data_IF_920677466544
#
_entry.id   IF_920677466544
#
_cell.length_a   1.000
_cell.length_b   1.000
_cell.length_c   1.000
_cell.angle_alpha   90.00
_cell.angle_beta   90.00
_cell.angle_gamma   90.00
#
_symmetry.space_group_name_H-M   'P 1'
#
loop_
_entity.id
_entity.type
_entity.pdbx_description
1 polymer ?
#
# COMPACT_ATOMS: atom_id res chain seq x y z
N UNK A 1 -17.92 11.56 -31.62
CA UNK A 1 -18.06 9.58 -32.02
C UNK A 1 -18.43 9.52 -30.36
N UNK A 2 -19.67 9.48 -30.65
CA UNK A 2 -20.77 8.53 -29.13
C UNK A 2 -20.86 7.40 -28.95
N UNK A 3 -19.81 6.84 -28.13
CA UNK A 3 -19.89 5.37 -28.30
C UNK A 3 -21.95 4.95 -27.65
N UNK A 4 -22.12 3.61 -28.08
CA UNK A 4 -23.86 3.27 -27.82
C UNK A 4 -23.98 3.38 -26.61
N UNK A 5 -25.02 4.03 -25.93
CA UNK A 5 -25.51 3.65 -24.85
C UNK A 5 -25.07 1.98 -24.18
N UNK A 6 -25.26 1.15 -24.78
CA UNK A 6 -24.78 -0.23 -24.05
C UNK A 6 -23.43 -0.50 -24.25
N UNK A 7 -22.51 0.44 -24.74
CA UNK A 7 -21.11 -0.02 -24.83
C UNK A 7 -20.12 0.98 -23.73
N UNK A 8 -21.09 2.03 -23.50
CA UNK A 8 -20.82 2.94 -21.97
C UNK A 8 -20.92 1.96 -21.30
N UNK A 9 -22.37 1.65 -20.96
CA UNK A 9 -22.80 0.97 -20.20
C UNK A 9 -21.58 -0.35 -19.31
N UNK A 10 -21.15 -0.98 -20.76
CA UNK A 10 -20.27 -2.34 -20.62
C UNK A 10 -18.95 -1.83 -20.09
N UNK A 11 -18.34 -0.69 -20.57
CA UNK A 11 -17.28 0.28 -20.28
C UNK A 11 -17.59 0.91 -18.93
N UNK A 12 -18.38 0.95 -18.42
CA UNK A 12 -18.58 1.96 -17.40
C UNK A 12 -18.35 0.51 -16.10
N UNK A 13 -18.95 -0.48 -16.22
CA UNK A 13 -18.99 -2.12 -15.58
C UNK A 13 -17.16 -2.53 -15.68
N UNK A 14 -17.06 -2.15 -16.86
CA UNK A 14 -15.58 -2.54 -16.76
C UNK A 14 -14.56 -2.10 -16.08
N UNK A 15 -14.93 -0.60 -15.78
CA UNK A 15 -13.47 -0.03 -14.96
C UNK A 15 -14.28 -0.08 -13.67
N UNK A 16 -15.16 0.03 -13.22
CA UNK A 16 -15.02 -0.31 -12.07
C UNK A 16 -14.74 -2.02 -11.72
N UNK A 17 -14.75 -3.15 -12.39
CA UNK A 17 -14.23 -4.35 -12.02
C UNK A 17 -12.83 -4.17 -12.31
N UNK A 18 -12.31 -3.23 -13.48
CA UNK A 18 -10.57 -3.09 -13.07
C UNK A 18 -9.80 -1.95 -13.31
N UNK A 19 -10.21 -1.26 -12.03
CA UNK A 19 -10.10 -0.44 -11.31
C UNK A 19 -8.71 -0.53 -11.34
N UNK A 20 -7.73 0.84 -11.82
CA UNK A 20 -5.95 0.52 -11.60
C UNK A 20 -5.54 0.94 -10.81
N UNK A 21 -4.81 0.10 -9.87
CA UNK A 21 -3.99 0.23 -8.39
C UNK A 21 -3.06 1.25 -9.16
N UNK A 22 -2.86 2.34 -8.35
CA UNK A 22 -1.48 3.40 -7.98
C UNK A 22 -0.72 2.71 -7.06
N UNK A 23 0.76 2.52 -7.92
CA UNK A 23 1.91 2.18 -6.90
C UNK A 23 3.10 3.11 -7.26
N UNK A 24 3.00 3.43 -6.04
CA UNK A 24 4.42 3.73 -5.80
C UNK A 24 5.43 3.32 -6.00
N UNK A 25 7.02 3.42 -5.77
CA UNK A 25 8.14 2.68 -5.61
C UNK A 25 9.28 3.43 -4.71
N UNK A 26 9.86 2.25 -3.53
CA UNK A 26 11.10 2.00 -3.00
C UNK A 26 11.83 3.20 -3.84
N UNK A 27 12.52 4.10 -3.32
CA UNK A 27 13.28 5.10 -3.65
C UNK A 27 15.10 5.35 -2.62
N UNK A 28 14.58 4.80 -1.31
CA UNK A 28 16.00 4.77 -1.02
C UNK A 28 15.53 4.36 0.85
N UNK A 29 16.42 3.94 1.21
CA UNK A 29 16.16 3.09 2.57
C UNK A 29 17.70 3.98 3.67
N UNK A 30 16.94 4.30 4.40
CA UNK A 30 18.11 4.89 5.32
C UNK A 30 17.62 4.44 6.83
N UNK A 31 18.56 3.74 7.76
CA UNK A 31 18.65 2.74 8.91
C UNK A 31 17.22 1.78 8.56
N UNK A 32 16.00 2.24 8.94
CA UNK A 32 15.01 1.07 8.91
C UNK A 32 13.32 1.94 8.22
N UNK A 33 13.91 3.06 8.22
CA UNK A 33 12.68 4.00 7.32
C UNK A 33 13.07 3.88 5.77
N UNK A 34 12.33 3.81 4.75
CA UNK A 34 12.04 3.64 3.80
C UNK A 34 11.20 4.94 3.04
N UNK A 35 12.11 5.33 2.24
CA UNK A 35 11.51 7.04 1.49
C UNK A 35 10.67 6.10 -0.01
N UNK A 36 8.96 6.71 -0.32
CA UNK A 36 8.26 5.91 -1.22
C UNK A 36 8.07 7.04 -2.17
N UNK A 37 8.15 7.52 -3.15
CA UNK A 37 7.90 7.68 -4.64
C UNK A 37 6.22 7.41 -5.10
N UNK A 38 5.37 8.33 -5.90
CA UNK A 38 4.00 8.25 -6.30
C UNK A 38 3.12 7.21 -5.71
N UNK A 39 3.21 7.69 -4.44
CA UNK A 39 1.97 7.06 -3.53
C UNK A 39 1.48 8.24 -2.94
N UNK A 40 -0.18 8.87 -2.65
CA UNK A 40 -0.52 9.90 -1.80
C UNK A 40 -1.45 9.00 -0.38
N UNK A 41 -0.52 9.18 0.71
CA UNK A 41 -1.08 8.27 1.70
C UNK A 41 -0.80 9.22 3.04
N UNK A 42 -1.50 8.53 4.14
CA UNK A 42 -1.87 9.36 4.88
C UNK A 42 -1.25 9.28 5.98
N UNK A 43 -0.73 9.60 7.60
CA UNK A 43 0.25 9.11 8.50
C UNK A 43 -0.57 8.13 9.22
N UNK A 44 0.27 6.83 9.55
CA UNK A 44 -0.83 5.90 10.10
C UNK A 44 -1.04 4.87 9.42
N UNK A 45 -0.90 5.16 7.65
CA UNK A 45 -1.82 4.03 6.61
C UNK A 45 -1.07 2.92 6.67
N UNK A 46 -1.66 1.48 6.15
CA UNK A 46 -1.12 0.26 5.87
C UNK A 46 -0.43 0.58 4.10
N UNK A 47 0.40 0.01 4.05
CA UNK A 47 1.23 0.10 2.55
C UNK A 47 1.80 -1.63 3.04
N UNK A 48 1.94 -1.81 1.54
CA UNK A 48 2.78 -3.17 1.12
C UNK A 48 3.75 -2.92 0.59
N UNK A 49 5.05 -3.23 0.55
CA UNK A 49 5.96 -3.46 -0.02
C UNK A 49 6.28 -4.83 -1.01
N UNK A 50 6.35 -4.92 -2.53
CA UNK A 50 6.41 -6.13 -3.04
C UNK A 50 7.73 -6.21 -3.36
N UNK A 51 8.43 -7.53 -2.74
CA UNK A 51 9.63 -7.80 -3.17
C UNK A 51 10.41 -8.84 -3.76
N UNK A 52 11.00 -9.18 -4.26
CA UNK A 52 11.46 -10.55 -4.95
C UNK A 52 11.31 -11.73 -4.05
N UNK A 53 11.48 -11.30 -2.30
CA UNK A 53 11.47 -12.38 -1.25
C UNK A 53 10.17 -12.45 -0.45
N UNK A 54 8.75 -12.00 -1.01
CA UNK A 54 7.82 -11.68 -0.70
C UNK A 54 7.50 -10.76 -0.07
N UNK A 55 6.01 -10.11 0.23
CA UNK A 55 5.24 -8.76 0.88
C UNK A 55 5.79 -8.64 1.97
N UNK A 56 6.27 -7.41 2.17
CA UNK A 56 6.80 -6.44 3.45
C UNK A 56 5.31 -5.87 3.63
N UNK A 57 4.50 -5.95 4.41
CA UNK A 57 3.90 -4.96 5.36
C UNK A 57 4.35 -3.75 6.41
N UNK A 58 3.69 -2.41 5.73
CA UNK A 58 4.58 -0.91 6.28
C UNK A 58 3.90 -0.40 6.79
N UNK A 59 3.95 0.98 7.87
CA UNK A 59 3.21 1.79 8.56
C UNK A 59 3.85 3.24 7.77
N UNK A 60 2.85 4.02 7.34
CA UNK A 60 3.01 5.46 6.89
C UNK A 60 3.57 6.27 8.44
N UNK A 61 4.62 6.80 8.26
CA UNK A 61 5.36 7.29 9.72
C UNK A 61 5.47 8.94 9.78
N UNK A 62 5.44 9.46 8.21
CA UNK A 62 5.83 10.63 8.03
C UNK A 62 5.83 10.75 6.29
N UNK A 63 6.53 11.78 6.44
CA UNK A 63 7.07 12.63 5.06
C UNK A 63 8.14 13.39 4.98
N UNK A 64 8.72 13.31 4.19
CA UNK A 64 10.19 14.05 3.49
C UNK A 64 9.97 14.44 1.86
N UNK A 65 10.25 15.78 1.93
CA UNK A 65 10.03 16.20 0.95
C UNK A 65 8.85 16.03 0.03
N UNK A 66 8.49 15.29 -0.96
CA UNK A 66 7.63 14.55 -1.52
C UNK A 66 7.02 13.38 -2.11
N UNK A 67 8.19 12.88 -0.64
CA UNK A 67 7.97 11.39 -0.32
C UNK A 67 7.74 10.74 0.69
N UNK A 68 6.36 9.59 0.89
CA UNK A 68 5.94 9.41 1.94
C UNK A 68 6.87 8.47 2.83
N UNK A 69 7.70 8.67 3.62
CA UNK A 69 8.32 7.69 4.66
C UNK A 69 7.05 6.64 5.85
N UNK A 70 7.82 5.59 5.16
CA UNK A 70 7.21 4.18 5.83
C UNK A 70 8.23 3.32 6.59
N UNK A 71 7.66 2.70 7.79
CA UNK A 71 8.30 1.97 8.40
C UNK A 71 7.78 0.16 7.50
N UNK A 72 8.81 -0.89 7.72
CA UNK A 72 8.27 -2.11 8.04
C UNK A 72 7.53 -2.92 9.23
N UNK A 73 6.69 -3.57 8.92
CA UNK A 73 6.12 -4.23 10.12
C UNK A 73 6.99 -5.70 10.24
N UNK A 74 8.35 -5.64 10.21
CA UNK A 74 8.73 -6.86 10.25
C UNK A 74 10.33 -6.58 9.91
N UNK A 75 10.70 -7.49 9.32
CA UNK A 75 12.20 -7.67 8.71
C UNK A 75 12.32 -7.05 7.67
N UNK A 76 12.65 -5.84 7.13
CA UNK A 76 13.14 -5.39 5.61
C UNK A 76 13.78 -6.27 5.22
N UNK A 77 13.81 -7.62 5.16
CA UNK A 77 14.60 -8.39 4.20
C UNK A 77 14.11 -8.32 2.63
N UNK A 78 14.76 -7.94 1.79
CA UNK A 78 14.74 -7.95 0.26
C UNK A 78 14.03 -6.69 -0.16
N UNK A 79 13.93 -5.65 0.26
CA UNK A 79 13.71 -4.30 -0.12
C UNK A 79 14.38 -3.68 -0.95
N UNK A 80 14.48 -3.49 -1.82
CA UNK A 80 15.49 -3.07 -2.89
C UNK A 80 14.63 -1.39 -3.76
N UNK A 81 15.49 -0.77 -4.10
CA UNK A 81 15.34 0.56 -4.62
C UNK A 81 14.25 -0.17 -6.03
N UNK A 82 13.11 0.80 -6.71
CA UNK A 82 12.40 0.57 -7.53
C UNK A 82 10.96 -0.77 -7.47
N UNK A 83 11.46 -1.08 -6.06
CA UNK A 83 10.01 -2.02 -5.21
C UNK A 83 8.54 -1.52 -5.57
N UNK A 84 7.97 -2.06 -6.11
CA UNK A 84 6.23 -1.62 -6.17
C UNK A 84 5.93 -1.31 -4.42
N UNK A 85 5.09 -0.22 -4.19
CA UNK A 85 4.71 -0.02 -2.64
C UNK A 85 2.70 0.21 -2.92
N UNK A 86 2.06 -0.86 -2.44
CA UNK A 86 0.41 -0.09 -2.61
C UNK A 86 0.17 0.41 -1.57
N UNK A 87 -0.43 1.26 -1.29
CA UNK A 87 -1.19 2.02 0.04
C UNK A 87 -2.15 1.38 -0.25
N UNK A 88 -2.68 1.13 1.05
CA UNK A 88 -4.09 0.59 1.46
C UNK A 88 -5.53 1.51 1.82
N UNK A 89 -5.09 2.48 2.30
CA UNK A 89 -6.53 3.85 2.51
C UNK A 89 -6.67 2.95 3.41
N UNK A 90 -6.35 2.49 4.91
CA UNK A 90 -6.46 2.15 5.88
C UNK A 90 -5.30 1.82 6.60
N UNK A 91 -5.33 2.25 7.80
CA UNK A 91 -4.65 1.80 9.13
C UNK A 91 -4.52 0.26 9.37
N UNK A 92 -3.66 -0.15 9.41
CA UNK A 92 -3.36 -1.59 10.07
C UNK A 92 -4.51 -2.24 11.28
N UNK A 93 -5.15 -2.80 10.90
CA UNK A 93 -5.99 -3.50 11.83
C UNK A 93 -6.04 -4.80 12.12
N UNK A 94 -6.32 -5.07 13.22
CA UNK A 94 -6.98 -6.36 14.08
C UNK A 94 -8.16 -6.66 14.22
N UNK A 95 -8.58 -7.71 13.88
CA UNK A 95 -10.14 -8.47 14.28
C UNK A 95 -9.98 -8.27 16.02
N UNK A 96 -11.11 -7.98 16.47
CA UNK A 96 -11.29 -7.84 18.28
C UNK A 96 -12.70 -8.89 18.35
N UNK A 97 -12.45 -9.78 19.54
CA UNK A 97 -13.66 -10.36 19.73
C UNK A 97 -13.47 -10.97 21.16
N UNK A 98 -14.57 -11.66 21.65
CA UNK A 98 -14.73 -12.44 23.41
C UNK A 98 -13.48 -13.70 23.46
N UNK A 99 -12.99 -14.33 21.62
CA UNK A 99 -12.25 -15.23 21.61
C UNK A 99 -10.84 -14.90 22.67
N UNK A 100 -10.32 -13.34 22.55
CA UNK A 100 -9.38 -12.44 22.70
C UNK A 100 -8.84 -12.14 24.04
N UNK A 101 -10.15 -13.01 25.07
CA UNK A 101 -10.17 -12.88 26.67
C UNK A 101 -9.21 -14.00 27.34
N UNK A 102 -8.25 -13.11 27.98
CA UNK A 102 -7.31 -14.47 29.01
C UNK A 102 -6.49 -15.00 27.76
N UNK A 103 -6.38 -14.56 26.59
CA UNK A 103 -5.00 -14.58 26.16
C UNK A 103 -4.06 -13.59 25.67
N UNK A 104 -2.64 -13.93 25.47
CA UNK A 104 -1.02 -13.38 25.37
C UNK A 104 -1.21 -14.00 23.78
N UNK A 105 -1.29 -12.43 22.78
CA UNK A 105 -1.08 -13.21 21.33
C UNK A 105 0.86 -12.69 21.05
#
# INVERSE_FOLDING_TARGET
MTLSPNLMAAVARGLQRNRPIVEGQVRSLRGIAIEVAGIRAAVGELCTIRTAQGDVDAEVVGFRDRLAVIMPLGEPIGIAPGDPVVSHARPLCVTTGDGLRGRVL
#
